data_IF_142110248386
#
_entry.id   IF_142110248386
#
_cell.length_a   1.000
_cell.length_b   1.000
_cell.length_c   1.000
_cell.angle_alpha   90.00
_cell.angle_beta   90.00
_cell.angle_gamma   90.00
#
_symmetry.space_group_name_H-M   'P 1'
#
loop_
_entity.id
_entity.type
_entity.pdbx_description
1 polymer ?
#
# COMPACT_ATOMS: atom_id res chain seq x y z
N UNK A 1 16.92 -13.63 -53.60
CA UNK A 1 16.15 -14.27 -52.78
C UNK A 1 16.55 -14.53 -51.25
N UNK A 2 16.56 -13.45 -50.29
CA UNK A 2 16.93 -13.69 -48.63
C UNK A 2 15.86 -14.72 -47.78
N UNK A 3 15.50 -15.41 -47.44
CA UNK A 3 14.77 -15.89 -46.65
C UNK A 3 15.38 -15.66 -45.24
N UNK A 4 14.61 -15.04 -44.46
CA UNK A 4 14.78 -14.57 -43.04
C UNK A 4 14.85 -15.98 -42.33
N UNK A 5 15.86 -16.28 -41.55
CA UNK A 5 15.96 -17.67 -40.01
C UNK A 5 14.77 -17.25 -40.01
N UNK A 6 13.62 -18.16 -39.31
CA UNK A 6 12.87 -18.26 -38.07
C UNK A 6 13.65 -18.24 -36.59
N UNK A 7 12.91 -17.11 -36.05
CA UNK A 7 13.59 -17.10 -34.82
C UNK A 7 13.61 -17.74 -33.73
N UNK A 8 14.66 -18.82 -33.25
CA UNK A 8 14.81 -19.95 -32.31
C UNK A 8 13.75 -19.73 -31.04
N UNK A 9 12.54 -19.64 -30.86
CA UNK A 9 11.75 -19.76 -30.11
C UNK A 9 11.84 -21.44 -29.63
N UNK A 10 11.85 -21.20 -27.82
CA UNK A 10 12.29 -22.12 -27.23
C UNK A 10 10.83 -22.68 -27.04
N UNK A 11 10.73 -23.89 -27.31
CA UNK A 11 9.26 -24.62 -27.57
C UNK A 11 8.92 -24.40 -25.92
N UNK A 12 7.82 -24.08 -25.31
CA UNK A 12 7.39 -24.09 -24.04
C UNK A 12 7.23 -25.51 -23.50
N UNK A 13 7.76 -25.52 -22.27
CA UNK A 13 7.87 -27.11 -21.09
C UNK A 13 6.16 -26.86 -21.12
N UNK A 14 5.81 -27.75 -20.57
CA UNK A 14 4.68 -28.44 -20.05
C UNK A 14 4.48 -27.18 -19.00
N UNK A 15 3.08 -26.63 -18.94
CA UNK A 15 2.47 -25.72 -18.15
C UNK A 15 2.51 -26.17 -16.41
N UNK A 16 3.50 -25.65 -15.91
CA UNK A 16 3.37 -26.41 -13.94
C UNK A 16 2.67 -25.29 -13.62
N UNK A 17 1.76 -25.26 -12.79
CA UNK A 17 0.86 -24.55 -11.54
C UNK A 17 2.23 -24.17 -10.93
N UNK A 18 2.02 -23.06 -10.85
CA UNK A 18 2.94 -21.89 -9.81
C UNK A 18 1.71 -21.54 -8.55
N UNK A 19 2.33 -21.87 -7.23
CA UNK A 19 1.69 -21.12 -6.26
C UNK A 19 1.86 -20.21 -6.02
N UNK A 20 0.82 -19.47 -5.98
CA UNK A 20 1.07 -17.56 -6.00
C UNK A 20 1.37 -17.31 -4.29
N UNK A 21 3.04 -17.14 -4.81
CA UNK A 21 3.86 -16.31 -3.53
C UNK A 21 2.98 -14.97 -2.87
N UNK A 22 2.49 -15.50 -1.35
CA UNK A 22 2.44 -14.99 -0.19
C UNK A 22 3.59 -13.69 0.45
N UNK A 23 3.83 -12.51 -0.94
CA UNK A 23 4.73 -11.42 -0.76
C UNK A 23 4.20 -10.70 0.97
N UNK A 24 5.03 -10.63 2.09
CA UNK A 24 5.30 -9.80 2.99
C UNK A 24 3.93 -10.22 4.05
N UNK A 25 3.14 -11.53 4.01
CA UNK A 25 2.41 -12.16 4.47
C UNK A 25 2.28 -11.73 6.15
N UNK A 26 3.28 -11.23 7.02
CA UNK A 26 3.43 -11.08 8.55
C UNK A 26 2.77 -8.78 8.18
N UNK A 27 3.53 -8.49 7.40
CA UNK A 27 3.54 -7.25 7.44
C UNK A 27 1.74 -7.30 6.71
N UNK A 28 1.37 -7.67 5.83
CA UNK A 28 -0.32 -7.84 5.73
C UNK A 28 -1.42 -7.70 6.83
N UNK A 29 -1.04 -9.00 7.52
CA UNK A 29 -1.63 -9.40 8.79
C UNK A 29 -1.56 -8.25 9.70
N UNK A 30 -0.36 -7.41 9.92
CA UNK A 30 -0.24 -6.01 10.79
C UNK A 30 -0.74 -5.44 10.15
N UNK A 31 -0.95 -4.56 9.59
CA UNK A 31 -2.13 -3.94 8.47
C UNK A 31 -3.48 -3.76 8.96
N UNK A 32 -3.97 -5.46 8.82
CA UNK A 32 -5.53 -5.63 8.40
C UNK A 32 -5.56 -5.83 10.05
N UNK A 33 -4.47 -6.20 11.03
CA UNK A 33 -4.85 -5.44 12.87
C UNK A 33 -4.88 -4.09 13.11
N UNK A 34 -4.27 -3.19 12.41
CA UNK A 34 -4.60 -1.89 12.73
C UNK A 34 -5.78 -1.30 12.00
N UNK A 35 -6.17 -1.77 10.56
CA UNK A 35 -7.17 -1.44 10.27
C UNK A 35 -8.39 -1.91 11.14
N UNK A 36 -8.32 -2.98 11.47
CA UNK A 36 -10.11 -3.37 12.95
C UNK A 36 -9.66 -2.53 13.83
N UNK A 37 -8.48 -2.10 14.28
CA UNK A 37 -8.37 -1.25 15.48
C UNK A 37 -8.94 0.05 15.37
N UNK A 38 -8.81 0.70 14.09
CA UNK A 38 -8.84 2.14 14.03
C UNK A 38 -9.96 2.36 13.27
N UNK A 39 -11.59 2.25 13.17
CA UNK A 39 -12.43 2.19 12.75
C UNK A 39 -12.99 3.64 11.64
N UNK A 40 -12.37 4.30 12.16
CA UNK A 40 -11.85 5.88 10.90
C UNK A 40 -11.51 5.77 9.50
N UNK A 41 -10.31 4.84 9.53
CA UNK A 41 -9.00 4.94 8.93
C UNK A 41 -9.85 3.22 7.74
N UNK A 42 -9.08 3.45 6.46
CA UNK A 42 -8.71 2.60 5.90
C UNK A 42 -6.90 2.44 6.12
N UNK A 43 -6.96 1.21 6.31
CA UNK A 43 -5.22 0.70 6.52
C UNK A 43 -5.00 -0.92 5.77
N UNK A 44 -3.87 -0.66 4.59
CA UNK A 44 -3.40 -1.64 4.20
C UNK A 44 -1.74 -1.51 4.47
N UNK A 45 -1.23 -2.88 3.46
CA UNK A 45 0.10 -2.79 3.10
C UNK A 45 0.74 -2.72 1.44
N UNK A 46 1.16 -1.99 1.12
CA UNK A 46 1.11 -1.66 -0.17
C UNK A 46 2.67 -2.79 -0.26
N UNK A 47 2.41 -3.60 -1.08
CA UNK A 47 3.60 -4.62 -1.31
C UNK A 47 4.32 -4.02 -2.67
N UNK A 48 4.17 -3.24 -3.32
CA UNK A 48 5.04 -2.50 -4.27
C UNK A 48 5.76 -1.07 -3.43
N UNK A 49 5.55 -0.47 -2.58
CA UNK A 49 6.20 0.13 -2.23
C UNK A 49 6.85 -0.23 -1.06
N UNK A 50 6.23 -1.33 -0.05
CA UNK A 50 6.90 -1.11 1.13
C UNK A 50 6.64 -0.79 2.35
N UNK A 51 5.48 0.36 2.20
CA UNK A 51 5.00 1.07 2.88
C UNK A 51 3.84 0.52 3.81
N UNK A 52 3.38 1.17 4.78
CA UNK A 52 2.10 0.99 5.39
C UNK A 52 1.30 2.26 4.98
N UNK A 53 0.14 2.06 4.68
CA UNK A 53 -0.55 3.02 4.30
C UNK A 53 -2.09 3.43 4.99
N UNK A 54 -2.54 4.16 5.56
CA UNK A 54 -3.76 4.78 6.48
C UNK A 54 -4.17 5.32 5.31
N UNK A 55 -5.33 5.91 4.58
CA UNK A 55 -6.56 6.68 4.46
C UNK A 55 -7.73 7.47 5.64
N UNK A 56 -7.88 7.93 5.49
CA UNK A 56 -9.07 7.83 6.35
C UNK A 56 -10.18 8.35 5.75
N UNK A 57 -11.25 7.60 6.13
CA UNK A 57 -12.83 7.44 5.78
C UNK A 57 -13.77 8.23 6.21
N UNK A 58 -13.45 9.13 7.25
CA UNK A 58 -14.16 10.11 7.70
C UNK A 58 -14.37 11.52 5.97
N UNK A 59 -15.24 12.65 6.57
CA UNK A 59 -15.22 13.88 6.01
C UNK A 59 -14.47 14.31 6.32
N UNK A 60 -13.33 14.51 5.81
CA UNK A 60 -12.10 15.69 6.31
C UNK A 60 -12.23 16.41 4.78
N UNK A 61 -12.11 18.18 6.00
CA UNK A 61 -11.87 18.74 4.66
C UNK A 61 -11.11 18.63 3.71
N UNK A 62 -10.16 17.90 3.78
CA UNK A 62 -9.21 17.53 2.18
C UNK A 62 -9.24 15.84 2.51
N UNK A 63 -8.86 15.46 1.42
CA UNK A 63 -8.81 13.40 1.86
C UNK A 63 -7.33 13.60 2.09
N UNK A 64 -7.55 12.61 3.52
CA UNK A 64 -6.04 12.64 4.47
C UNK A 64 -5.60 11.05 4.14
N UNK A 65 -4.50 11.10 3.82
CA UNK A 65 -3.87 9.81 3.64
C UNK A 65 -2.34 9.85 4.17
N UNK A 66 -1.62 8.77 4.73
CA UNK A 66 -0.45 8.54 5.73
C UNK A 66 0.11 7.12 5.33
N UNK A 67 2.08 7.55 5.21
CA UNK A 67 2.27 6.20 4.60
C UNK A 67 3.56 5.79 5.72
N UNK A 68 3.88 4.68 6.18
CA UNK A 68 5.11 4.73 7.04
C UNK A 68 6.24 3.58 6.87
N UNK A 69 7.00 3.31 7.22
CA UNK A 69 7.62 2.12 7.75
C UNK A 69 7.56 1.23 8.28
N UNK A 70 6.67 1.72 8.85
CA UNK A 70 6.25 0.53 10.45
C UNK A 70 4.99 1.02 10.82
N UNK A 71 4.51 0.56 12.26
CA UNK A 71 3.17 0.48 12.14
C UNK A 71 2.66 1.23 13.18
N UNK A 72 4.03 1.62 14.48
CA UNK A 72 3.96 2.37 15.25
C UNK A 72 4.16 3.94 14.86
N UNK A 73 4.86 4.38 13.50
CA UNK A 73 5.05 5.42 12.80
C UNK A 73 3.59 5.71 12.39
N UNK A 74 2.99 4.52 11.67
CA UNK A 74 1.50 4.72 10.66
C UNK A 74 0.90 5.07 11.65
N UNK A 75 0.58 4.62 13.13
CA UNK A 75 0.17 5.29 14.04
C UNK A 75 0.03 6.84 14.95
N UNK A 76 1.37 7.24 14.60
CA UNK A 76 1.24 8.77 15.27
C UNK A 76 0.97 9.42 14.09
N UNK A 77 1.49 8.85 12.68
CA UNK A 77 0.77 10.13 11.80
C UNK A 77 -0.79 10.12 11.55
N UNK A 78 -1.23 9.49 12.06
CA UNK A 78 -2.67 9.35 11.90
C UNK A 78 -3.28 9.51 12.97
N UNK A 79 -2.47 10.06 14.44
CA UNK A 79 -3.24 10.54 15.14
C UNK A 79 -2.68 12.13 15.35
N UNK A 80 -1.56 12.70 14.64
CA UNK A 80 -1.53 13.92 14.16
C UNK A 80 -2.27 14.52 13.03
N UNK A 81 -2.48 13.45 12.13
CA UNK A 81 -3.52 13.71 10.85
C UNK A 81 -5.13 14.23 11.39
N UNK A 82 -5.37 13.55 12.56
CA UNK A 82 -6.90 13.49 13.22
C UNK A 82 -6.93 14.99 13.88
N UNK A 83 -5.51 15.51 14.40
CA UNK A 83 -5.73 16.83 15.36
C UNK A 83 -5.29 17.82 14.38
N UNK A 84 -4.55 17.65 12.90
CA UNK A 84 -4.64 18.68 12.35
C UNK A 84 -6.19 18.77 11.82
N UNK A 85 -7.03 18.05 11.06
CA UNK A 85 -8.19 18.00 10.65
C UNK A 85 -9.42 18.84 11.52
N UNK A 86 -8.98 17.82 12.93
CA UNK A 86 -10.11 18.91 14.09
C UNK A 86 -9.37 20.31 14.52
N UNK A 87 -8.24 21.08 14.19
CA UNK A 87 -7.48 22.39 14.43
C UNK A 87 -7.85 22.93 13.00
N UNK A 88 -8.27 22.34 11.91
CA UNK A 88 -9.15 23.53 10.68
C UNK A 88 -7.83 23.51 9.97
N UNK A 89 -6.21 22.67 10.16
CA UNK A 89 -5.11 23.49 9.55
C UNK A 89 -5.12 23.01 8.10
N UNK A 90 -6.37 23.12 7.32
CA UNK A 90 -6.39 23.14 5.52
C UNK A 90 -4.92 23.21 4.98
N UNK A 91 -3.86 22.44 5.30
CA UNK A 91 -2.25 22.72 4.79
C UNK A 91 -2.03 21.11 4.24
N UNK A 92 -2.12 21.20 3.48
CA UNK A 92 -1.59 20.23 2.18
C UNK A 92 -0.42 19.20 2.74
N UNK A 93 -0.90 17.88 3.04
CA UNK A 93 0.16 16.77 3.09
C UNK A 93 0.02 16.26 1.92
N UNK A 94 0.88 16.86 0.89
CA UNK A 94 1.41 15.71 0.15
C UNK A 94 2.36 14.92 0.21
N UNK A 95 2.23 13.83 0.01
CA UNK A 95 3.24 12.99 -0.57
C UNK A 95 4.77 13.07 0.37
N UNK A 96 5.04 12.15 1.18
CA UNK A 96 6.43 11.62 1.98
C UNK A 96 6.31 10.08 0.83
N UNK A 97 7.36 10.06 0.15
CA UNK A 97 7.46 8.50 -0.30
C UNK A 97 8.00 7.72 0.17
#
# INVERSE_FOLDING_TARGET
MSGREPGRHRVGGPQVRVEPRKWDAAKRAAAALVDQMEPGWFVFYGVGSRRFVAIAIWRAPQPLRVEAGSVEELRELMREAELGAMAGLGGSWAWVA
#
